data_IF_833180299153
#
_entry.id   IF_833180299153
#
_cell.length_a   1.000
_cell.length_b   1.000
_cell.length_c   1.000
_cell.angle_alpha   90.00
_cell.angle_beta   90.00
_cell.angle_gamma   90.00
#
_symmetry.space_group_name_H-M   'P 1'
#
loop_
_entity.id
_entity.type
_entity.pdbx_description
1 polymer ?
#
# COMPACT_ATOMS: atom_id res chain seq x y z
N UNK A 1 28.73 4.04 7.39
CA UNK A 1 27.85 3.72 6.91
C UNK A 1 26.83 4.54 6.25
N UNK A 2 26.28 3.75 4.92
CA UNK A 2 25.63 4.59 4.37
C UNK A 2 23.90 3.81 4.05
N UNK A 3 23.38 4.23 5.07
CA UNK A 3 22.11 4.12 4.92
C UNK A 3 20.74 4.54 4.91
N UNK A 4 20.95 6.15 4.54
CA UNK A 4 20.06 7.18 4.10
C UNK A 4 20.28 7.71 2.78
N UNK A 5 20.60 7.22 1.43
CA UNK A 5 20.82 7.62 0.51
C UNK A 5 19.51 6.13 -0.71
N UNK A 6 19.09 5.18 0.04
CA UNK A 6 18.28 4.34 -1.08
C UNK A 6 17.26 5.00 -0.74
N UNK A 7 16.83 5.39 0.47
CA UNK A 7 14.83 5.41 0.63
C UNK A 7 14.80 7.30 0.25
N UNK A 8 15.38 7.94 -0.34
CA UNK A 8 14.79 9.06 -1.43
C UNK A 8 14.49 8.89 -2.15
N UNK A 9 15.17 7.94 -3.25
CA UNK A 9 15.36 7.68 -4.76
C UNK A 9 13.94 7.20 -5.53
N UNK A 10 13.47 7.14 -4.66
CA UNK A 10 11.80 6.52 -5.22
C UNK A 10 11.12 7.67 -4.07
N UNK A 11 10.52 8.24 -4.10
CA UNK A 11 9.77 9.44 -4.36
C UNK A 11 8.55 8.56 -3.73
N UNK A 12 8.91 8.79 -2.12
CA UNK A 12 7.13 8.40 -0.82
C UNK A 12 5.56 8.86 -1.55
N UNK A 13 5.76 8.78 -3.07
CA UNK A 13 4.22 9.65 -3.85
C UNK A 13 3.44 8.89 -3.20
N UNK A 14 2.13 9.84 -3.49
CA UNK A 14 0.94 9.41 -3.90
C UNK A 14 0.02 8.41 -3.36
N UNK A 15 1.22 7.15 -3.65
CA UNK A 15 0.81 5.86 -3.72
C UNK A 15 -0.09 5.60 -2.36
N UNK A 16 1.77 6.09 -1.24
CA UNK A 16 1.65 6.00 -0.04
C UNK A 16 0.69 6.29 0.79
N UNK A 17 0.29 7.47 0.55
CA UNK A 17 -1.32 7.89 0.98
C UNK A 17 -2.73 7.04 0.51
N UNK A 18 -2.56 6.62 -0.79
CA UNK A 18 -3.28 5.65 -1.43
C UNK A 18 -3.59 4.32 -0.09
N UNK A 19 -2.40 3.68 -0.12
CA UNK A 19 -2.29 2.81 -0.06
C UNK A 19 -3.21 2.49 1.70
N UNK A 20 -3.11 3.73 2.28
CA UNK A 20 -3.82 3.54 3.80
C UNK A 20 -4.97 3.69 3.59
N UNK A 21 -5.68 4.72 2.73
CA UNK A 21 -6.96 4.85 2.45
C UNK A 21 -7.72 3.71 2.00
N UNK A 22 -6.92 2.54 0.93
CA UNK A 22 -7.57 1.71 0.90
C UNK A 22 -7.88 0.78 2.17
N UNK A 23 -7.02 0.39 2.81
CA UNK A 23 -6.58 -0.21 3.55
C UNK A 23 -7.68 0.28 4.75
N UNK A 24 -7.64 1.44 5.27
CA UNK A 24 -9.22 2.21 6.08
C UNK A 24 -10.61 1.61 5.47
N UNK A 25 -10.54 2.07 4.64
CA UNK A 25 -11.51 1.42 3.67
C UNK A 25 -12.18 0.14 4.01
N UNK A 26 -11.10 -0.81 3.78
CA UNK A 26 -11.48 -2.27 3.87
C UNK A 26 -12.00 -2.42 5.32
N UNK A 27 -11.46 -1.89 6.05
CA UNK A 27 -11.24 -2.19 7.78
C UNK A 27 -12.97 -1.01 8.16
N UNK A 28 -13.10 -0.45 7.35
CA UNK A 28 -14.64 0.56 7.34
C UNK A 28 -15.62 0.17 7.41
N UNK A 29 -15.45 -1.13 6.76
CA UNK A 29 -16.27 -2.45 5.69
C UNK A 29 -16.92 -1.13 4.80
N UNK A 30 -16.68 -0.56 4.12
CA UNK A 30 -16.62 0.25 2.83
C UNK A 30 -15.83 -0.43 1.99
N UNK A 31 -16.24 -1.71 1.32
CA UNK A 31 -15.24 -2.86 0.44
C UNK A 31 -15.48 -1.90 -1.36
N UNK A 32 -16.82 -1.64 -1.64
CA UNK A 32 -16.67 -1.56 -2.97
C UNK A 32 -16.01 0.19 -3.17
N UNK A 33 -15.97 0.95 -1.98
CA UNK A 33 -14.68 2.09 -2.31
C UNK A 33 -13.37 1.76 -2.13
N UNK A 34 -12.74 0.58 -1.41
CA UNK A 34 -11.63 0.35 -1.44
C UNK A 34 -11.70 -0.21 -2.43
N UNK A 35 -11.78 -1.22 -2.87
CA UNK A 35 -12.23 -1.56 -4.70
C UNK A 35 -11.30 -0.62 -5.48
N UNK A 36 -12.29 0.57 -5.70
CA UNK A 36 -12.37 1.72 -6.45
C UNK A 36 -11.04 2.95 -6.47
N UNK A 37 -10.65 2.91 -5.15
CA UNK A 37 -9.72 3.17 -4.60
C UNK A 37 -8.08 2.67 -5.10
N UNK A 38 -8.40 0.85 -5.40
CA UNK A 38 -7.03 0.29 -5.40
C UNK A 38 -7.21 -0.10 -6.72
N UNK A 39 -8.13 -0.14 -7.79
CA UNK A 39 -8.12 0.42 -8.70
C UNK A 39 -7.15 1.68 -9.51
N UNK A 40 -7.49 2.64 -8.85
CA UNK A 40 -6.95 3.63 -8.55
C UNK A 40 -5.29 3.97 -8.79
N UNK A 41 -5.15 3.27 -7.46
CA UNK A 41 -3.74 2.99 -7.58
C UNK A 41 -3.04 2.05 -7.94
N UNK A 42 -3.50 1.06 -8.38
CA UNK A 42 -2.90 0.19 -9.70
C UNK A 42 -3.09 1.04 -11.09
N UNK A 43 -3.62 1.78 -11.53
CA UNK A 43 -3.47 2.48 -12.73
C UNK A 43 -2.50 3.70 -12.58
N UNK A 44 -2.49 3.84 -11.19
CA UNK A 44 -1.40 5.32 -10.79
C UNK A 44 -0.13 4.37 -11.17
N UNK A 45 0.28 3.37 -10.76
CA UNK A 45 1.07 2.55 -10.12
C UNK A 45 1.58 1.34 -10.56
N UNK A 46 1.38 1.26 -11.99
CA UNK A 46 1.25 -0.44 -12.85
C UNK A 46 2.38 -0.88 -11.61
N UNK A 47 2.58 -2.34 -11.84
CA UNK A 47 2.97 -3.28 -11.44
C UNK A 47 3.66 -3.12 -9.81
N UNK A 48 2.67 -1.98 -8.98
CA UNK A 48 2.50 -2.03 -7.51
C UNK A 48 1.95 -3.33 -6.98
N UNK A 49 2.62 -4.02 -6.15
CA UNK A 49 2.05 -5.19 -5.66
C UNK A 49 2.39 -5.32 -3.93
N UNK A 50 1.52 -6.11 -2.88
CA UNK A 50 1.86 -6.11 -1.30
C UNK A 50 3.20 -6.87 -1.26
N UNK A 51 3.90 -7.42 -1.50
CA UNK A 51 5.54 -7.28 -1.57
C UNK A 51 6.09 -6.33 -1.52
N UNK A 52 5.97 -5.30 -2.92
CA UNK A 52 6.92 -4.17 -2.79
C UNK A 52 5.90 -2.99 -1.85
N UNK A 53 4.80 -3.30 -1.12
CA UNK A 53 4.54 -2.39 0.00
C UNK A 53 4.73 -2.94 1.11
N UNK A 54 5.19 -4.13 1.33
CA UNK A 54 6.25 -4.67 2.48
C UNK A 54 7.19 -4.07 2.50
N UNK A 55 8.06 -4.45 1.56
CA UNK A 55 9.83 -4.11 1.24
C UNK A 55 10.08 -2.88 1.65
N UNK A 56 9.30 -1.85 1.32
CA UNK A 56 9.04 -0.59 1.43
C UNK A 56 8.31 -0.13 2.61
N UNK A 57 7.90 -0.77 3.53
CA UNK A 57 7.34 -0.35 4.77
C UNK A 57 8.35 0.24 6.08
N UNK A 58 8.08 1.35 6.35
CA UNK A 58 8.53 1.87 8.04
C UNK A 58 7.76 1.05 9.08
N UNK A 59 6.85 0.63 8.71
CA UNK A 59 5.46 0.18 10.24
C UNK A 59 6.14 -0.78 10.58
N UNK A 60 5.93 -1.33 12.30
CA UNK A 60 6.17 -2.73 12.66
C UNK A 60 5.71 -3.79 11.63
N UNK A 61 5.80 -5.31 12.15
CA UNK A 61 5.40 -6.45 11.65
C UNK A 61 3.62 -6.37 11.68
N UNK A 62 2.85 -6.01 12.65
CA UNK A 62 1.92 -6.01 13.02
C UNK A 62 0.82 -5.23 12.39
N UNK A 63 1.43 -3.97 11.78
CA UNK A 63 1.08 -3.30 11.39
C UNK A 63 0.70 -3.18 9.55
N UNK A 64 1.97 -3.63 9.39
CA UNK A 64 2.53 -4.05 7.89
C UNK A 64 1.73 -5.42 7.85
N UNK A 65 1.30 -5.97 7.79
CA UNK A 65 0.28 -7.17 8.00
C UNK A 65 -1.14 -6.90 8.33
N UNK A 66 -1.61 -5.60 8.64
CA UNK A 66 -3.05 -5.44 8.36
C UNK A 66 -3.32 -4.60 7.60
N UNK A 67 -1.97 -3.69 7.11
CA UNK A 67 -2.05 -3.05 5.73
C UNK A 67 -2.00 -3.89 4.46
N UNK A 68 -1.20 -4.86 4.73
CA UNK A 68 -1.12 -6.33 3.63
C UNK A 68 -2.50 -7.13 3.27
N UNK A 69 -3.69 -7.25 4.40
CA UNK A 69 -4.43 -7.92 4.76
C UNK A 69 -5.75 -7.18 3.59
N UNK A 70 -5.68 -5.63 4.16
CA UNK A 70 -6.68 -4.50 3.85
C UNK A 70 -6.12 -4.31 2.22
N UNK A 71 -4.85 -4.32 1.49
CA UNK A 71 -4.75 -4.42 0.36
C UNK A 71 -5.34 -5.52 -0.47
N UNK A 72 -4.91 -6.49 -0.06
CA UNK A 72 -5.38 -7.85 -0.78
C UNK A 72 -7.04 -8.47 -0.56
N UNK A 73 -7.61 -7.89 0.37
CA UNK A 73 -8.72 -7.63 0.25
C UNK A 73 -9.59 -6.80 -0.74
N UNK A 74 -9.06 -5.44 -1.03
CA UNK A 74 -9.38 -4.55 -2.25
C UNK A 74 -9.03 -5.19 -3.26
N UNK A 75 -7.85 -6.37 -3.57
CA UNK A 75 -7.58 -6.86 -4.84
C UNK A 75 -6.27 -6.38 -5.32
N UNK A 76 -5.60 -5.74 -4.37
CA UNK A 76 -3.82 -5.71 -4.85
C UNK A 76 -3.04 -7.27 -5.53
N UNK A 77 -2.56 -7.38 -6.30
CA UNK A 77 -1.66 -8.51 -6.38
C UNK A 77 -0.35 -8.90 -5.20
N UNK A 78 -0.50 -10.14 -4.98
CA UNK A 78 1.04 -10.37 -3.87
C UNK A 78 2.24 -9.90 -4.15
#
# INVERSE_FOLDING_TARGET
MALTQRGLSQQPGAWWGLRLLVTALVHAGRKDEARLACRRLMETYPGLTIARVGDASPFDVGTSERIAFGLREAGLPE
#
